data_IF_612975756063
#
_entry.id   IF_612975756063
#
_cell.length_a   1.000
_cell.length_b   1.000
_cell.length_c   1.000
_cell.angle_alpha   90.00
_cell.angle_beta   90.00
_cell.angle_gamma   90.00
#
_symmetry.space_group_name_H-M   'P 1'
#
loop_
_entity.id
_entity.type
_entity.pdbx_description
1 polymer ?
#
# COMPACT_ATOMS: atom_id res chain seq x y z
N UNK A 1 -3.50 -8.79 -25.15
CA UNK A 1 -2.48 -8.08 -24.21
C UNK A 1 -2.55 -7.78 -22.81
N UNK A 2 -1.53 -8.65 -22.43
CA UNK A 2 -1.56 -8.87 -20.60
C UNK A 2 -1.31 -7.38 -20.09
N UNK A 3 -2.30 -7.29 -19.43
CA UNK A 3 -2.62 -5.65 -18.85
C UNK A 3 -2.01 -6.02 -17.71
N UNK A 4 -0.84 -5.14 -17.66
CA UNK A 4 0.19 -5.37 -16.42
C UNK A 4 -0.91 -4.05 -14.89
N UNK A 5 -0.95 -5.08 -13.64
CA UNK A 5 -1.59 -4.31 -12.59
C UNK A 5 -1.10 -2.83 -12.25
N UNK A 6 -2.16 -2.07 -12.04
CA UNK A 6 -1.42 -0.93 -11.07
C UNK A 6 -0.78 -1.27 -9.74
N UNK A 7 0.16 -1.17 -9.15
CA UNK A 7 0.44 -0.80 -7.85
C UNK A 7 -1.11 -0.51 -6.84
N UNK A 8 -1.29 -0.81 -5.56
CA UNK A 8 -2.46 -0.92 -5.12
C UNK A 8 -2.32 0.46 -4.60
N UNK A 9 -1.69 1.37 -3.87
CA UNK A 9 -1.42 2.19 -3.67
C UNK A 9 -2.16 3.60 -5.00
N UNK A 10 -1.16 3.04 -5.82
CA UNK A 10 -1.95 3.77 -7.19
C UNK A 10 -3.41 3.60 -7.60
N UNK A 11 -3.87 2.61 -7.83
CA UNK A 11 -4.96 2.23 -7.51
C UNK A 11 -5.93 2.81 -6.43
N UNK A 12 -5.71 2.74 -5.71
CA UNK A 12 -6.67 3.54 -4.45
C UNK A 12 -6.48 5.13 -4.60
N UNK A 13 -5.20 5.67 -4.61
CA UNK A 13 -5.04 7.22 -5.68
C UNK A 13 -5.72 7.34 -6.90
N UNK A 14 -5.70 6.63 -7.74
CA UNK A 14 -6.57 6.83 -8.76
C UNK A 14 -8.06 6.47 -9.37
N UNK A 15 -8.34 5.26 -8.88
CA UNK A 15 -9.63 4.64 -8.94
C UNK A 15 -11.17 5.74 -8.48
N UNK A 16 -10.79 6.90 -6.93
CA UNK A 16 -11.96 7.38 -6.53
C UNK A 16 -12.49 8.48 -7.29
N UNK A 17 -11.11 8.89 -8.47
CA UNK A 17 -11.36 9.97 -9.42
C UNK A 17 -12.70 10.47 -10.24
N UNK A 18 -12.73 11.14 -10.71
CA UNK A 18 -13.28 11.85 -11.68
C UNK A 18 -12.14 11.34 -12.72
N UNK A 19 -13.87 10.73 -14.14
CA UNK A 19 -12.73 10.15 -15.22
C UNK A 19 -11.67 11.13 -16.04
N UNK A 20 -12.09 12.02 -16.01
CA UNK A 20 -10.97 13.14 -16.50
C UNK A 20 -9.93 13.29 -15.95
N UNK A 21 -9.68 12.88 -14.57
CA UNK A 21 -8.77 13.23 -13.67
C UNK A 21 -8.00 12.05 -14.00
N UNK A 22 -8.59 10.92 -13.55
CA UNK A 22 -8.50 9.46 -14.06
C UNK A 22 -7.77 8.97 -15.05
N UNK A 23 -8.28 9.46 -16.33
CA UNK A 23 -7.01 9.51 -17.56
C UNK A 23 -6.27 10.16 -17.38
N UNK A 24 -6.22 11.58 -17.04
CA UNK A 24 -4.90 12.32 -16.84
C UNK A 24 -3.92 11.46 -16.01
N UNK A 25 -4.16 10.91 -14.90
CA UNK A 25 -3.20 10.16 -14.07
C UNK A 25 -2.59 9.37 -14.34
N UNK A 26 -3.72 8.52 -15.53
CA UNK A 26 -2.98 6.98 -15.79
C UNK A 26 -1.97 7.13 -16.88
N UNK A 27 -2.59 8.30 -17.88
CA UNK A 27 -1.35 8.57 -18.65
C UNK A 27 -0.31 9.63 -18.35
N UNK A 28 -0.07 9.46 -17.11
CA UNK A 28 1.34 10.04 -16.53
C UNK A 28 1.89 9.60 -15.27
N UNK A 29 0.99 7.94 -15.60
CA UNK A 29 1.65 7.21 -14.96
C UNK A 29 3.46 6.50 -16.01
N UNK A 30 4.85 6.95 -16.02
CA UNK A 30 5.75 6.23 -16.46
C UNK A 30 5.80 4.76 -16.48
N UNK A 31 5.78 4.03 -18.18
CA UNK A 31 5.79 2.50 -18.12
C UNK A 31 6.96 2.13 -16.89
N UNK A 32 7.86 2.84 -16.24
CA UNK A 32 9.61 2.39 -16.07
C UNK A 32 8.85 2.29 -14.56
N UNK A 33 9.72 1.42 -13.73
CA UNK A 33 9.70 1.40 -11.96
C UNK A 33 9.80 2.66 -11.40
N UNK A 34 9.79 2.95 -10.57
CA UNK A 34 9.93 3.51 -9.52
C UNK A 34 11.44 3.52 -9.72
N UNK A 35 12.59 4.39 -9.36
CA UNK A 35 14.13 3.84 -8.93
C UNK A 35 14.20 3.32 -7.61
N UNK A 36 13.68 2.93 -6.87
CA UNK A 36 13.31 1.69 -5.71
C UNK A 36 12.32 1.67 -5.08
N UNK A 37 12.20 1.01 -4.37
CA UNK A 37 10.68 0.47 -3.85
C UNK A 37 10.96 -0.11 -2.22
N UNK A 38 9.61 0.07 -1.65
CA UNK A 38 9.05 -0.57 -0.14
C UNK A 38 9.36 -1.78 0.05
N UNK A 39 10.10 -2.62 -1.03
CA UNK A 39 9.65 -4.07 -0.25
C UNK A 39 10.26 -4.03 0.90
N UNK A 40 12.11 -3.69 0.93
CA UNK A 40 12.80 -4.09 2.18
C UNK A 40 12.06 -3.44 3.55
N UNK A 41 11.43 -2.56 3.60
CA UNK A 41 10.75 -2.63 4.68
C UNK A 41 9.07 -3.50 5.05
N UNK A 42 8.27 -3.80 3.63
CA UNK A 42 7.15 -4.62 3.75
C UNK A 42 7.99 -5.77 4.31
N UNK A 43 9.12 -6.40 4.43
CA UNK A 43 9.50 -7.69 4.63
C UNK A 43 9.89 -7.66 6.59
N UNK A 44 10.06 -6.70 7.10
CA UNK A 44 10.30 -6.57 7.72
C UNK A 44 9.39 -5.88 9.63
N UNK A 45 7.74 -5.89 8.74
CA UNK A 45 7.09 -5.91 9.18
C UNK A 45 6.77 -6.47 10.45
N UNK A 46 6.44 -7.80 10.52
CA UNK A 46 6.44 -8.81 11.33
C UNK A 46 7.53 -8.31 12.64
N UNK A 47 8.82 -7.97 12.43
CA UNK A 47 9.91 -7.81 13.28
C UNK A 47 9.40 -6.11 14.05
N UNK A 48 8.95 -5.19 13.13
CA UNK A 48 8.81 -3.88 13.09
C UNK A 48 7.48 -3.40 14.49
N UNK A 49 7.02 -4.58 14.64
CA UNK A 49 5.58 -4.44 15.27
C UNK A 49 5.61 -5.57 16.37
N UNK A 50 6.50 -6.25 16.37
CA UNK A 50 6.91 -7.23 17.30
C UNK A 50 5.68 -8.72 17.60
N UNK A 51 4.98 -8.71 16.18
CA UNK A 51 4.33 -9.89 15.91
C UNK A 51 5.17 -11.26 16.83
N UNK A 52 4.24 -11.81 17.45
CA UNK A 52 4.81 -12.81 18.69
C UNK A 52 3.81 -14.10 17.05
N UNK A 53 5.04 -14.95 17.44
CA UNK A 53 5.10 -16.82 16.56
C UNK A 53 3.41 -17.01 16.99
N UNK A 54 3.40 -17.51 16.14
CA UNK A 54 2.07 -18.42 16.62
C UNK A 54 2.18 -19.86 17.19
N UNK A 55 3.26 -20.21 17.38
CA UNK A 55 3.66 -21.56 18.62
C UNK A 55 3.90 -20.71 19.88
N UNK A 56 2.62 -21.53 20.53
CA UNK A 56 3.11 -21.17 22.27
C UNK A 56 4.49 -21.52 23.02
N UNK A 57 5.56 -21.07 22.68
CA UNK A 57 6.73 -20.80 22.79
C UNK A 57 7.18 -19.39 23.76
N UNK A 58 6.32 -18.96 24.37
CA UNK A 58 6.36 -18.00 25.09
C UNK A 58 6.52 -16.42 24.64
N UNK A 59 6.23 -15.41 24.96
CA UNK A 59 6.45 -14.14 24.81
C UNK A 59 8.04 -13.57 24.30
N UNK A 60 7.54 -13.71 22.99
CA UNK A 60 8.78 -12.92 21.82
C UNK A 60 8.99 -11.74 22.42
N UNK A 61 10.84 -11.72 22.91
CA UNK A 61 11.76 -10.44 23.25
C UNK A 61 11.54 -9.21 21.64
N UNK A 62 10.93 -8.22 22.08
CA UNK A 62 11.05 -7.06 20.63
C UNK A 62 12.20 -7.24 19.96
N UNK A 63 12.13 -7.61 18.41
CA UNK A 63 13.44 -7.45 17.69
C UNK A 63 14.02 -6.28 18.23
N UNK A 64 15.75 -6.75 18.19
CA UNK A 64 16.25 -4.79 18.30
C UNK A 64 16.83 -4.27 17.43
N UNK A 65 16.55 -3.29 17.36
CA UNK A 65 16.88 -2.11 16.10
C UNK A 65 18.06 -2.47 15.27
N UNK A 66 19.16 -2.71 15.20
CA UNK A 66 20.18 -3.19 14.89
C UNK A 66 20.42 -4.43 13.96
N UNK A 67 19.16 -5.42 14.28
CA UNK A 67 18.75 -6.48 13.76
C UNK A 67 17.95 -6.65 12.49
N UNK A 68 16.82 -5.27 12.19
CA UNK A 68 15.78 -4.81 11.75
C UNK A 68 16.96 -3.97 10.45
N UNK A 69 17.66 -2.96 10.95
CA UNK A 69 18.37 -2.25 10.16
C UNK A 69 19.49 -3.32 8.86
N UNK A 70 20.04 -4.39 9.59
CA UNK A 70 20.79 -5.03 8.83
C UNK A 70 20.03 -6.29 8.11
N UNK A 71 19.16 -6.55 7.85
CA UNK A 71 17.68 -7.47 7.15
C UNK A 71 17.42 -5.82 6.11
N UNK A 72 16.96 -5.00 6.71
CA UNK A 72 16.48 -3.67 5.76
C UNK A 72 18.24 -3.03 4.46
N UNK A 73 19.42 -3.31 5.01
CA UNK A 73 20.43 -2.95 4.21
C UNK A 73 20.65 -3.98 3.22
N UNK A 74 20.57 -5.56 3.66
CA UNK A 74 20.84 -6.76 2.79
C UNK A 74 19.80 -6.84 1.57
N UNK A 75 18.47 -6.39 2.07
CA UNK A 75 17.44 -6.29 0.84
C UNK A 75 17.72 -5.01 0.02
N UNK A 76 18.24 -4.29 0.18
CA UNK A 76 17.89 -3.12 -0.25
C UNK A 76 19.12 -3.00 -1.73
N UNK A 77 18.51 -2.82 -2.79
CA UNK A 77 19.26 -2.83 -3.80
C UNK A 77 20.60 -1.52 -3.81
N UNK A 78 20.06 -0.59 -3.27
CA UNK A 78 20.86 0.62 -3.52
C UNK A 78 21.30 1.54 -2.08
N UNK A 79 22.06 2.18 -1.89
CA UNK A 79 22.37 2.96 -0.69
C UNK A 79 21.38 4.39 -1.09
N UNK A 80 20.40 4.68 -1.66
CA UNK A 80 19.11 5.48 -1.93
C UNK A 80 18.02 4.89 -1.46
N UNK A 81 17.92 3.45 -1.93
CA UNK A 81 16.31 2.70 -1.44
C UNK A 81 16.72 2.02 0.01
N UNK A 82 17.81 2.09 -0.05
CA UNK A 82 17.94 2.00 1.86
C UNK A 82 17.60 2.74 2.80
N UNK A 83 18.17 3.92 2.49
CA UNK A 83 17.80 5.20 3.05
C UNK A 83 15.87 5.67 3.14
N UNK A 84 15.79 5.48 2.15
CA UNK A 84 14.09 5.74 2.33
C UNK A 84 13.53 4.32 3.64
N UNK A 85 13.83 3.16 3.17
CA UNK A 85 13.38 2.17 3.73
C UNK A 85 13.46 2.65 4.98
N UNK A 86 14.32 2.65 5.50
CA UNK A 86 15.35 2.91 6.54
C UNK A 86 14.55 3.85 7.88
N UNK A 87 14.61 5.17 7.05
CA UNK A 87 13.65 6.06 7.44
C UNK A 87 11.88 5.99 7.76
N UNK A 88 11.37 4.97 6.96
CA UNK A 88 9.97 4.63 7.38
C UNK A 88 10.10 3.83 8.35
N UNK A 89 10.76 2.56 8.61
CA UNK A 89 11.02 1.48 9.40
C UNK A 89 11.54 2.23 10.86
N UNK A 90 12.15 3.27 10.62
CA UNK A 90 12.81 3.71 12.09
C UNK A 90 11.09 4.15 12.38
N UNK A 91 10.32 4.82 11.76
CA UNK A 91 9.17 5.53 11.95
C UNK A 91 7.93 4.59 12.58
N UNK A 92 7.90 3.43 11.98
CA UNK A 92 7.11 2.33 12.50
C UNK A 92 7.96 1.36 13.60
N UNK A 93 9.43 1.95 13.66
CA UNK A 93 9.73 1.23 14.84
C UNK A 93 9.41 1.83 16.00
N UNK A 94 9.48 3.24 16.00
CA UNK A 94 9.50 4.07 17.21
C UNK A 94 7.98 4.45 17.78
N UNK A 95 7.08 4.29 16.29
CA UNK A 95 5.81 4.10 17.15
C UNK A 95 5.28 2.93 17.60
N UNK A 96 6.08 1.57 17.14
CA UNK A 96 5.48 -0.04 17.63
C UNK A 96 6.01 0.30 19.29
N UNK A 97 7.35 0.65 19.42
CA UNK A 97 8.24 0.65 20.62
C UNK A 97 7.29 1.65 21.45
N UNK A 98 6.61 2.79 21.26
CA UNK A 98 5.91 3.30 22.54
C UNK A 98 5.14 2.95 23.32
N UNK A 99 5.30 1.79 23.62
CA UNK A 99 4.19 0.80 24.79
C UNK A 99 2.54 0.99 24.19
N UNK A 100 1.97 1.44 22.84
CA UNK A 100 1.05 1.61 22.46
C UNK A 100 0.53 0.98 21.59
N UNK A 101 1.34 -0.23 20.95
CA UNK A 101 1.12 -1.26 19.72
C UNK A 101 1.47 -2.68 20.32
N UNK A 102 0.00 -3.38 19.96
CA UNK A 102 0.49 -4.69 19.96
C UNK A 102 -0.37 -5.54 18.87
N UNK A 103 0.39 -6.31 18.74
CA UNK A 103 0.35 -6.96 16.93
C UNK A 103 0.15 -8.84 17.25
N UNK A 104 -0.89 -9.40 16.73
CA UNK A 104 -1.08 -10.94 16.68
C UNK A 104 -1.04 -10.93 14.81
N UNK A 105 -0.91 -12.37 14.07
CA UNK A 105 -0.73 -12.60 12.88
C UNK A 105 -2.05 -12.75 13.00
N UNK A 106 -2.35 -12.96 11.64
CA UNK A 106 -3.64 -13.16 11.18
C UNK A 106 -4.03 -12.46 10.31
N UNK A 107 -4.27 -13.68 9.29
CA UNK A 107 -4.21 -13.40 7.26
C UNK A 107 -5.57 -13.35 7.06
N UNK A 108 -5.55 -12.52 6.77
CA UNK A 108 -7.01 -11.66 5.65
C UNK A 108 -6.25 -12.25 4.36
N UNK A 109 -7.35 -12.61 3.46
CA UNK A 109 -6.90 -13.29 1.98
C UNK A 109 -7.57 -11.99 1.24
N UNK A 110 -6.18 -11.52 -0.15
CA UNK A 110 -6.43 -10.72 -0.91
C UNK A 110 -8.44 -10.72 -1.39
N UNK A 111 -8.88 -9.54 -1.25
CA UNK A 111 -10.09 -9.13 -1.99
C UNK A 111 -10.39 -9.01 -3.59
N UNK A 112 -11.08 -10.16 -4.09
CA UNK A 112 -11.18 -10.15 -5.41
C UNK A 112 -12.10 -9.21 -5.97
N UNK A 113 -11.52 -8.46 -6.88
CA UNK A 113 -12.58 -7.24 -7.47
C UNK A 113 -12.26 -8.00 -8.97
N UNK A 114 -13.67 -7.44 -10.20
CA UNK A 114 -13.89 -7.49 -11.40
C UNK A 114 -12.88 -7.40 -12.41
N UNK A 115 -12.76 -7.88 -13.37
CA UNK A 115 -11.44 -8.80 -14.61
C UNK A 115 -10.65 -9.45 -13.23
N UNK A 116 -10.82 -10.66 -12.28
CA UNK A 116 -9.81 -11.24 -11.71
C UNK A 116 -8.86 -10.35 -11.00
N UNK A 117 -9.33 -9.31 -10.39
CA UNK A 117 -7.84 -8.43 -9.91
C UNK A 117 -8.15 -8.90 -8.89
N UNK A 118 -6.77 -8.88 -7.55
CA UNK A 118 -7.11 -9.13 -6.43
C UNK A 118 -5.81 -8.08 -5.96
N UNK A 119 -6.59 -7.12 -4.85
CA UNK A 119 -5.96 -5.86 -4.17
C UNK A 119 -5.47 -6.68 -2.19
N UNK A 120 -4.86 -6.06 -2.07
CA UNK A 120 -4.76 -6.04 -0.67
C UNK A 120 -4.21 -4.47 -0.18
N UNK A 121 -5.58 -4.03 1.03
CA UNK A 121 -4.92 -2.86 1.30
C UNK A 121 -5.39 -2.75 3.17
N UNK A 122 -4.20 -4.12 3.34
CA UNK A 122 -3.73 -4.65 4.79
C UNK A 122 -2.45 -4.84 5.13
N UNK A 123 -2.31 -5.19 6.20
CA UNK A 123 -1.47 -6.18 6.87
C UNK A 123 -2.26 -7.44 7.44
N UNK A 124 -1.20 -8.62 7.13
CA UNK A 124 -1.67 -10.10 7.66
C UNK A 124 -1.66 -9.97 9.29
N UNK A 125 -2.14 -9.05 9.78
CA UNK A 125 -1.85 -8.65 11.17
C UNK A 125 -3.59 -7.93 12.15
N UNK A 126 -3.47 -8.27 12.88
CA UNK A 126 -4.22 -7.41 13.64
C UNK A 126 -3.10 -6.62 15.22
N UNK A 127 -3.50 -5.53 15.31
CA UNK A 127 -2.81 -4.58 15.72
C UNK A 127 -3.80 -4.11 16.93
N UNK A 128 -3.59 -3.74 18.40
CA UNK A 128 -3.70 -3.08 19.08
C UNK A 128 -3.38 -2.12 19.11
N UNK A 129 -3.94 -0.69 18.83
CA UNK A 129 -3.40 0.65 18.52
C UNK A 129 -4.45 1.52 19.75
N UNK A 130 -3.31 2.34 20.67
CA UNK A 130 -4.13 2.68 21.71
C UNK A 130 -5.16 2.05 22.08
N UNK A 131 -5.10 0.61 22.61
CA UNK A 131 -5.82 -0.37 22.83
C UNK A 131 -7.38 -0.78 22.34
N UNK A 132 -7.55 -0.24 21.18
CA UNK A 132 -8.36 -0.43 20.18
C UNK A 132 -7.73 -1.42 18.94
N UNK A 133 -8.29 -2.80 18.67
CA UNK A 133 -8.04 -3.78 18.01
C UNK A 133 -8.18 -2.89 16.19
N UNK A 134 -6.90 -3.11 15.41
CA UNK A 134 -7.06 -2.23 14.30
C UNK A 134 -6.33 -3.01 13.31
N UNK A 135 -6.97 -3.29 12.04
CA UNK A 135 -6.23 -3.54 10.92
C UNK A 135 -5.36 -2.37 10.10
N UNK A 136 -4.34 -2.46 9.65
CA UNK A 136 -3.59 -1.46 9.09
C UNK A 136 -3.04 -1.75 7.94
N UNK A 137 -2.86 -0.72 7.23
CA UNK A 137 -2.53 -0.49 5.74
C UNK A 137 -1.31 0.30 6.21
N UNK A 138 -0.16 0.17 5.34
CA UNK A 138 1.01 1.05 5.92
C UNK A 138 1.38 1.74 4.24
N UNK A 139 0.99 3.17 4.16
CA UNK A 139 1.02 4.08 2.75
C UNK A 139 2.38 4.60 3.04
N UNK A 140 3.45 4.29 2.50
CA UNK A 140 4.88 4.53 2.83
C UNK A 140 5.71 5.73 2.20
N UNK A 141 4.86 6.06 1.08
CA UNK A 141 5.12 7.04 0.21
C UNK A 141 5.43 8.73 0.50
N UNK A 142 6.31 9.21 0.00
CA UNK A 142 6.66 10.95 0.67
C UNK A 142 4.99 11.84 -0.33
N UNK A 143 5.66 11.43 -1.39
CA UNK A 143 5.27 12.54 -2.79
C UNK A 143 4.01 11.26 -3.65
N UNK A 144 2.87 11.69 -3.89
CA UNK A 144 2.05 10.78 -4.44
C UNK A 144 1.64 9.86 -3.65
N UNK A 145 1.20 9.90 -2.57
CA UNK A 145 0.37 9.37 -1.78
C UNK A 145 -0.80 9.57 -1.81
N UNK A 146 -1.43 8.79 -0.48
CA UNK A 146 -3.27 8.93 -0.54
C UNK A 146 -3.80 10.40 -0.25
N UNK A 147 -4.68 10.88 -1.03
CA UNK A 147 -5.52 11.91 -0.51
C UNK A 147 -6.56 11.72 0.37
N UNK A 148 -7.71 12.00 0.96
CA UNK A 148 -8.48 11.74 1.74
C UNK A 148 -9.53 10.64 0.88
N UNK A 149 -9.88 10.99 -0.10
CA UNK A 149 -10.78 9.66 -1.42
C UNK A 149 -9.85 8.42 -1.73
N UNK A 150 -8.74 8.77 -1.77
CA UNK A 150 -7.77 7.88 -1.76
C UNK A 150 -7.76 6.65 -0.12
N UNK A 151 -7.72 7.66 0.76
CA UNK A 151 -7.81 6.55 1.75
C UNK A 151 -9.56 6.08 2.42
N UNK A 152 -10.44 6.85 1.54
CA UNK A 152 -11.77 6.41 1.34
C UNK A 152 -11.94 5.10 0.67
N UNK A 153 -11.50 5.19 0.02
CA UNK A 153 -11.08 3.80 -0.93
C UNK A 153 -10.77 3.06 -0.32
N UNK A 154 -9.87 3.39 0.08
CA UNK A 154 -8.65 2.32 1.04
C UNK A 154 -9.76 1.52 2.01
N UNK A 155 -10.09 2.41 3.19
CA UNK A 155 -10.93 2.08 3.99
C UNK A 155 -12.20 1.17 3.43
N UNK A 156 -12.95 1.79 2.87
CA UNK A 156 -13.83 0.93 2.04
C UNK A 156 -13.55 -0.64 1.29
N UNK A 157 -11.99 -0.97 1.06
CA UNK A 157 -11.85 -2.34 -0.33
C UNK A 157 -11.09 -3.24 1.38
N UNK A 158 -10.71 -2.33 2.68
CA UNK A 158 -10.72 -3.00 3.94
C UNK A 158 -11.98 -3.42 5.10
N UNK A 159 -12.75 -2.53 4.60
CA UNK A 159 -14.21 -2.32 5.15
C UNK A 159 -14.97 -4.13 4.60
N UNK A 160 -15.00 -3.94 3.23
CA UNK A 160 -15.65 -5.04 2.39
C UNK A 160 -14.82 -6.37 2.84
N UNK A 161 -13.53 -6.29 3.15
CA UNK A 161 -12.78 -7.65 3.33
C UNK A 161 -12.48 -8.40 4.73
N UNK A 162 -12.70 -7.36 5.27
CA UNK A 162 -12.30 -7.57 6.86
C UNK A 162 -14.01 -7.42 7.65
N UNK A 163 -14.71 -6.55 7.66
CA UNK A 163 -16.12 -6.68 8.56
C UNK A 163 -16.74 -7.11 7.78
N UNK A 164 -17.06 -6.63 6.69
CA UNK A 164 -18.38 -7.01 5.86
C UNK A 164 -17.97 -8.38 5.56
N UNK A 165 -17.03 -9.00 5.53
CA UNK A 165 -16.82 -10.44 5.21
C UNK A 165 -17.01 -11.41 6.58
N UNK A 166 -16.44 -11.01 7.97
CA UNK A 166 -16.08 -11.88 8.65
C UNK A 166 -16.86 -11.23 10.52
N UNK A 167 -18.15 -11.51 10.68
CA UNK A 167 -19.05 -10.85 12.07
C UNK A 167 -17.49 -10.82 13.00
N UNK A 168 -16.49 -11.73 13.36
CA UNK A 168 -15.88 -11.87 14.39
C UNK A 168 -15.06 -10.12 14.61
N UNK A 169 -14.72 -9.55 13.12
CA UNK A 169 -14.18 -8.48 12.84
C UNK A 169 -15.13 -7.36 12.80
N UNK A 170 -16.15 -7.28 12.95
CA UNK A 170 -17.09 -6.06 12.65
C UNK A 170 -16.42 -5.14 13.31
N UNK A 171 -15.98 -4.76 14.41
CA UNK A 171 -15.54 -4.07 15.49
C UNK A 171 -14.27 -3.34 15.31
N UNK A 172 -13.09 -3.86 14.42
CA UNK A 172 -12.02 -3.57 14.36
C UNK A 172 -11.97 -2.19 13.43
N UNK A 173 -10.93 -1.20 14.04
CA UNK A 173 -10.63 -0.29 13.82
C UNK A 173 -10.42 0.01 12.27
N UNK A 174 -10.60 0.79 11.30
CA UNK A 174 -9.57 0.36 9.84
C UNK A 174 -8.50 1.69 10.05
N UNK A 175 -7.51 1.36 9.79
CA UNK A 175 -6.36 2.24 10.19
C UNK A 175 -5.53 2.42 8.77
N UNK A 176 -4.66 3.48 8.55
CA UNK A 176 -3.92 4.05 7.45
C UNK A 176 -2.55 4.75 8.25
N UNK A 177 -1.74 3.99 8.18
CA UNK A 177 -0.43 4.73 8.40
C UNK A 177 0.33 5.93 7.19
N UNK A 178 0.39 7.04 7.57
CA UNK A 178 1.09 7.98 6.33
C UNK A 178 2.39 8.18 7.19
N UNK A 179 2.95 9.11 6.35
CA UNK A 179 4.61 9.25 6.90
C UNK A 179 4.77 11.06 6.27
N UNK A 180 5.15 11.61 7.51
CA UNK A 180 5.46 12.92 6.92
C UNK A 180 6.68 13.36 6.24
N UNK A 181 7.09 14.82 6.42
CA UNK A 181 8.62 14.67 5.85
C UNK A 181 9.39 14.59 6.80
N UNK A 182 10.71 13.86 6.55
CA UNK A 182 11.48 13.52 7.88
C UNK A 182 12.15 14.15 8.97
N UNK A 183 12.04 13.87 10.08
CA UNK A 183 12.20 14.80 11.51
C UNK A 183 13.34 14.20 11.90
N UNK A 184 14.58 14.05 12.11
CA UNK A 184 15.77 13.51 12.67
C UNK A 184 16.07 12.10 12.20
N UNK A 185 16.35 12.33 10.90
CA UNK A 185 16.31 10.92 9.87
C UNK A 185 15.38 10.22 10.06
N UNK A 186 13.97 10.26 10.91
CA UNK A 186 13.14 8.97 10.65
C UNK A 186 11.69 9.91 10.18
N UNK A 187 11.14 9.20 9.59
CA UNK A 187 9.35 9.58 9.40
C UNK A 187 8.82 9.73 10.21
N UNK A 188 7.88 10.47 11.09
CA UNK A 188 6.74 10.20 11.76
C UNK A 188 5.77 9.71 11.45
N UNK A 189 5.01 8.32 12.10
CA UNK A 189 3.75 8.28 11.69
C UNK A 189 2.75 8.83 11.75
N UNK A 190 2.14 9.10 10.64
CA UNK A 190 0.66 9.81 10.85
C UNK A 190 -0.75 8.60 10.83
N UNK A 191 -1.37 8.36 11.82
CA UNK A 191 -2.72 7.34 11.84
C UNK A 191 -3.75 8.80 10.82
N UNK A 192 -4.50 7.70 9.88
CA UNK A 192 -6.18 8.24 9.61
C UNK A 192 -6.58 6.82 10.46
N UNK A 193 -7.76 7.13 10.64
CA UNK A 193 -8.60 6.13 10.64
C UNK A 193 -10.17 6.63 10.03
N UNK A 194 -11.19 5.34 10.23
CA UNK A 194 -12.47 5.41 8.88
C UNK A 194 -13.12 6.30 10.69
N UNK A 195 -13.02 6.58 10.83
CA UNK A 195 -13.69 7.39 11.71
C UNK A 195 -14.76 8.73 11.04
N UNK A 196 -15.98 8.76 10.93
CA UNK A 196 -16.89 9.74 10.25
C UNK A 196 -16.48 9.62 8.67
N UNK A 197 -15.76 8.11 8.31
CA UNK A 197 -15.75 8.07 6.80
C UNK A 197 -16.66 7.52 6.32
N UNK A 198 -17.83 8.18 5.26
CA UNK A 198 -18.54 7.18 4.63
C UNK A 198 -18.20 6.17 3.76
N UNK A 199 -18.83 5.20 3.89
CA UNK A 199 -17.91 4.02 2.76
C UNK A 199 -18.35 4.20 1.55
N UNK A 200 -17.73 3.72 0.87
CA UNK A 200 -18.11 2.90 -0.45
C UNK A 200 -18.57 1.73 -0.60
N UNK A 201 -19.77 1.69 -1.01
CA UNK A 201 -20.63 -0.05 -1.19
C UNK A 201 -19.46 -0.87 -2.15
N UNK A 202 -19.81 -1.91 -2.23
CA UNK A 202 -19.33 -3.30 -3.30
C UNK A 202 -19.05 -2.37 -4.04
N UNK A 203 -20.38 -2.21 -4.89
CA UNK A 203 -21.02 -2.01 -6.39
C UNK A 203 -20.41 -0.87 -6.51
N UNK A 204 -20.17 0.09 -5.81
CA UNK A 204 -18.97 1.44 -5.98
C UNK A 204 -17.75 0.93 -6.35
N UNK A 205 -17.12 -0.16 -5.29
CA UNK A 205 -15.78 -0.30 -5.26
C UNK A 205 -15.86 -1.12 -7.24
N UNK A 206 -16.11 -1.71 -7.43
CA UNK A 206 -16.29 -2.73 -8.38
C UNK A 206 -16.10 -1.56 -9.90
N UNK A 207 -17.10 -0.83 -9.99
CA UNK A 207 -17.19 -0.07 -10.72
C UNK A 207 -15.86 1.10 -11.09
N UNK A 208 -15.81 1.66 -9.67
CA UNK A 208 -14.32 2.32 -10.05
C UNK A 208 -13.28 1.71 -10.08
N UNK A 209 -12.74 0.82 -9.91
CA UNK A 209 -11.56 -0.65 -10.51
C UNK A 209 -11.96 -0.97 -11.86
N UNK A 210 -13.54 -0.97 -12.39
CA UNK A 210 -13.59 -1.71 -13.49
C UNK A 210 -13.30 -0.22 -14.29
N UNK A 211 -13.64 0.85 -14.14
CA UNK A 211 -13.32 1.95 -15.17
C UNK A 211 -12.20 2.71 -15.02
N UNK A 212 -11.41 2.22 -14.32
CA UNK A 212 -9.84 2.69 -13.85
C UNK A 212 -8.76 1.58 -14.86
N UNK A 213 -9.65 0.34 -15.23
CA UNK A 213 -8.78 -0.99 -15.39
C UNK A 213 -8.90 -1.06 -17.18
N UNK A 214 -10.01 -0.21 -17.64
CA UNK A 214 -10.75 -0.21 -18.86
C UNK A 214 -10.08 0.72 -19.36
N UNK A 215 -9.80 1.94 -18.56
CA UNK A 215 -9.27 3.02 -19.04
C UNK A 215 -7.46 3.08 -19.46
N UNK A 216 -7.36 2.25 -18.27
CA UNK A 216 -5.77 1.89 -18.50
C UNK A 216 -5.49 1.08 -19.63
N UNK A 217 -6.18 0.31 -19.77
CA UNK A 217 -6.38 -0.60 -20.48
C UNK A 217 -6.01 0.42 -22.32
N UNK A 218 -6.87 1.09 -22.52
CA UNK A 218 -6.75 2.19 -23.60
C UNK A 218 -5.65 3.20 -23.32
N UNK A 219 -5.08 3.27 -22.62
CA UNK A 219 -3.72 4.43 -22.50
C UNK A 219 -2.78 3.41 -22.77
N UNK A 220 -2.58 2.17 -22.51
CA UNK A 220 -1.49 1.15 -22.59
C UNK A 220 -1.23 1.28 -24.41
N UNK A 221 -2.34 0.62 -25.12
CA UNK A 221 -2.76 0.38 -26.20
C UNK A 221 -3.17 1.55 -27.11
N UNK A 222 -2.95 3.28 -26.34
CA UNK A 222 -2.22 4.07 -27.05
C UNK A 222 -1.14 4.43 -27.28
N UNK A 223 -0.37 4.26 -26.54
CA UNK A 223 1.30 4.22 -26.20
C UNK A 223 1.81 2.92 -27.38
N UNK A 224 1.25 2.02 -27.01
CA UNK A 224 1.76 0.85 -28.06
C UNK A 224 2.10 1.24 -29.60
N UNK A 225 0.38 1.56 -29.77
CA UNK A 225 0.26 2.46 -31.18
C UNK A 225 1.49 3.59 -32.02
N UNK A 226 1.57 4.02 -30.64
CA UNK A 226 2.60 5.37 -30.81
C UNK A 226 3.76 5.10 -30.75
N UNK A 227 4.25 3.95 -29.74
CA UNK A 227 5.77 3.54 -30.17
C UNK A 227 5.81 2.26 -31.16
N UNK A 228 4.50 2.05 -31.92
CA UNK A 228 4.86 1.13 -33.70
C UNK A 228 5.21 2.20 -34.81
N UNK A 229 4.18 3.30 -34.31
CA UNK A 229 3.99 4.36 -35.36
C UNK A 229 6.06 5.09 -35.80
N UNK A 230 6.36 5.07 -33.85
CA UNK A 230 7.52 5.91 -33.97
C UNK A 230 8.94 4.99 -34.65
N UNK A 231 8.58 3.63 -34.29
CA UNK A 231 9.36 2.35 -34.97
C UNK A 231 9.95 2.36 -36.47
N UNK A 232 8.52 2.38 -37.34
CA UNK A 232 8.32 2.47 -39.01
C UNK A 232 8.94 4.12 -39.34
N UNK A 233 9.24 5.42 -38.50
CA UNK A 233 9.75 6.22 -38.86
C UNK A 233 11.30 6.25 -39.12
N UNK A 234 11.83 6.11 -40.18
CA UNK A 234 13.60 6.36 -40.55
C UNK A 234 14.61 5.70 -39.97
N UNK A 235 15.19 5.24 -40.49
CA UNK A 235 16.36 5.00 -41.20
C UNK A 235 16.84 5.04 -42.62
N UNK A 236 17.94 6.72 -42.79
CA UNK A 236 18.32 7.03 -44.00
C UNK A 236 19.00 5.80 -44.85
N UNK A 237 18.73 5.10 -46.15
CA UNK A 237 19.45 4.61 -47.09
C UNK A 237 20.38 5.17 -47.49
N UNK A 238 21.56 4.89 -46.91
CA UNK A 238 23.24 5.42 -47.21
C UNK A 238 23.24 3.97 -47.91
#
# INVERSE_FOLDING_TARGET
MTIRPLPDIDLARIAPQRDDMKRKSLEQMKGGFSTFSYKPVRSCFSDLFNIQPELDLGIAEPTPWPVIEAELRKRSKSDEEFTYNRRVALGLHDFATSGRVFGRKHEFFPLSMGMGRKVTFWLPMILAIDEQASALFIEPRRSRGLTAEGRRFAFSMMHERIRAADEDFAEVRLTIAQFGDPSDDRRAVRLHTDEGVDLYSREELELMVASTYDMWREVLEEREREARRGATGTGPLI
#
